data_IF_846184267493
#
_entry.id   IF_846184267493
#
_cell.length_a   1.000
_cell.length_b   1.000
_cell.length_c   1.000
_cell.angle_alpha   90.00
_cell.angle_beta   90.00
_cell.angle_gamma   90.00
#
_symmetry.space_group_name_H-M   'P 1'
#
loop_
_entity.id
_entity.type
_entity.pdbx_description
1 polymer ?
#
# COMPACT_ATOMS: atom_id res chain seq x y z
N UNK A 1 -18.42 16.83 8.12
CA UNK A 1 -18.92 17.00 6.78
C UNK A 1 -18.32 16.08 5.38
N UNK A 2 -19.38 15.28 4.86
CA UNK A 2 -18.79 14.06 4.04
C UNK A 2 -18.94 14.80 2.20
N UNK A 3 -19.98 15.88 2.19
CA UNK A 3 -19.44 16.76 1.21
C UNK A 3 -18.35 17.94 1.07
N UNK A 4 -17.29 17.86 2.26
CA UNK A 4 -16.52 19.02 2.26
C UNK A 4 -15.20 18.13 1.62
N UNK A 5 -15.78 16.89 2.20
CA UNK A 5 -14.58 15.92 2.10
C UNK A 5 -14.20 15.58 0.81
N UNK A 6 -15.73 15.06 0.24
CA UNK A 6 -16.06 14.76 -1.64
C UNK A 6 -14.83 15.97 -2.69
N UNK A 7 -15.59 17.28 -2.09
CA UNK A 7 -14.59 18.51 -2.83
C UNK A 7 -13.40 18.14 -3.07
N UNK A 8 -12.74 18.42 -1.90
CA UNK A 8 -11.38 18.14 -1.57
C UNK A 8 -10.86 16.50 -2.69
N UNK A 9 -11.41 15.79 -2.42
CA UNK A 9 -11.45 14.50 -3.34
C UNK A 9 -11.11 14.58 -4.39
N UNK A 10 -12.34 14.81 -4.98
CA UNK A 10 -12.85 14.75 -6.48
C UNK A 10 -11.36 15.40 -7.21
N UNK A 11 -10.10 16.12 -7.60
CA UNK A 11 -9.01 16.83 -8.31
C UNK A 11 -8.24 15.46 -8.40
N UNK A 12 -8.45 14.69 -7.33
CA UNK A 12 -7.25 13.45 -7.28
C UNK A 12 -8.00 12.21 -7.66
N UNK A 13 -9.19 12.09 -7.83
CA UNK A 13 -9.91 10.80 -8.17
C UNK A 13 -8.51 9.74 -8.54
N UNK A 14 -8.42 10.06 -9.85
CA UNK A 14 -7.47 9.88 -10.74
C UNK A 14 -6.72 9.53 -10.28
N UNK A 15 -5.40 9.76 -9.63
CA UNK A 15 -4.31 9.65 -8.83
C UNK A 15 -4.47 7.99 -7.93
N UNK A 16 -5.79 8.32 -7.25
CA UNK A 16 -6.31 7.46 -6.10
C UNK A 16 -6.52 6.33 -6.92
N UNK A 17 -7.32 6.48 -8.07
CA UNK A 17 -8.18 5.08 -8.69
C UNK A 17 -6.71 4.13 -9.40
N UNK A 18 -5.59 5.25 -10.03
CA UNK A 18 -4.16 4.44 -10.32
C UNK A 18 -3.42 4.01 -9.09
N UNK A 19 -3.38 4.16 -8.06
CA UNK A 19 -2.86 3.92 -7.29
C UNK A 19 -3.56 3.00 -6.21
N UNK A 20 -5.23 2.80 -6.45
CA UNK A 20 -5.60 1.64 -5.71
C UNK A 20 -5.53 0.49 -7.67
N UNK A 21 -5.50 0.55 -8.16
CA UNK A 21 -5.72 -0.31 -9.24
C UNK A 21 -4.18 -1.46 -8.85
N UNK A 22 -2.75 -0.12 -8.88
CA UNK A 22 -1.50 -0.86 -8.87
C UNK A 22 -1.49 -1.77 -7.28
N UNK A 23 -2.13 -1.03 -6.35
CA UNK A 23 -1.81 -1.57 -4.73
C UNK A 23 -2.72 -2.99 -5.07
N UNK A 24 -4.01 -3.22 -6.04
CA UNK A 24 -4.02 -4.63 -5.86
C UNK A 24 -3.84 -5.86 -6.89
N UNK A 25 -3.10 -4.95 -7.68
CA UNK A 25 -1.50 -5.95 -7.94
C UNK A 25 -0.65 -6.16 -7.07
N UNK A 26 0.00 -5.40 -6.06
CA UNK A 26 0.57 -5.58 -5.42
C UNK A 26 0.10 -6.45 -4.14
N UNK A 27 -1.02 -6.39 -3.94
CA UNK A 27 -1.78 -7.67 -3.27
C UNK A 27 -2.02 -8.90 -3.75
N UNK A 28 -2.15 -8.95 -5.20
CA UNK A 28 -2.05 -10.42 -5.76
C UNK A 28 -0.41 -11.31 -5.75
N UNK A 29 0.83 -10.31 -5.12
CA UNK A 29 1.87 -10.41 -6.06
C UNK A 29 2.08 -10.96 -4.33
N UNK A 30 1.60 -10.52 -2.80
CA UNK A 30 1.70 -10.64 -1.70
C UNK A 30 1.59 -12.15 -1.38
N UNK A 31 0.71 -12.64 -2.06
CA UNK A 31 -0.42 -13.99 -1.99
C UNK A 31 0.34 -14.70 -3.22
N UNK A 32 1.06 -14.54 -4.24
CA UNK A 32 1.56 -15.30 -5.11
C UNK A 32 3.07 -15.90 -4.57
N UNK A 33 4.00 -14.65 -4.06
CA UNK A 33 5.06 -15.11 -3.52
C UNK A 33 5.13 -16.39 -2.74
N UNK A 34 4.49 -16.34 -1.31
CA UNK A 34 4.61 -17.66 -0.25
C UNK A 34 4.17 -18.81 -1.22
N UNK A 35 3.20 -18.75 -2.52
CA UNK A 35 2.46 -19.82 -3.01
C UNK A 35 4.17 -20.72 -4.15
N UNK A 36 4.75 -19.90 -5.02
CA UNK A 36 5.65 -20.34 -5.92
C UNK A 36 6.33 -20.39 -4.49
N UNK A 37 6.97 -20.58 -3.60
CA UNK A 37 8.02 -20.35 -2.05
C UNK A 37 7.61 -21.92 -1.41
N UNK A 38 6.23 -22.25 -1.36
CA UNK A 38 5.68 -23.40 -1.41
C UNK A 38 6.09 -24.60 -2.69
N UNK A 39 6.03 -24.27 -3.82
CA UNK A 39 6.59 -25.24 -4.89
C UNK A 39 8.14 -25.28 -4.85
N UNK A 40 9.13 -24.28 -4.67
CA UNK A 40 10.37 -24.15 -4.28
C UNK A 40 10.71 -25.30 -3.35
N UNK A 41 9.86 -25.26 -2.11
CA UNK A 41 9.97 -26.19 -0.88
C UNK A 41 9.87 -27.73 -1.45
N UNK A 42 9.31 -28.21 -2.44
CA UNK A 42 8.65 -29.74 -2.41
C UNK A 42 9.86 -29.87 -3.96
N UNK A 43 9.90 -28.98 -4.59
CA UNK A 43 11.15 -29.33 -5.50
C UNK A 43 12.25 -29.64 -4.46
N UNK A 44 12.77 -28.82 -3.91
CA UNK A 44 13.91 -29.26 -2.78
C UNK A 44 14.03 -30.67 -2.02
N UNK A 45 12.92 -30.89 -1.59
CA UNK A 45 12.54 -32.19 -0.60
C UNK A 45 12.07 -32.91 -1.65
N UNK A 46 11.88 -33.02 -2.67
CA UNK A 46 11.92 -34.29 -3.97
C UNK A 46 13.38 -34.93 -4.39
N UNK A 47 14.11 -33.49 -4.02
CA UNK A 47 15.87 -33.70 -4.59
C UNK A 47 16.34 -34.69 -3.34
N UNK A 48 16.42 -33.85 -2.01
CA UNK A 48 16.47 -34.78 -0.99
C UNK A 48 16.28 -36.75 -0.95
N UNK A 49 14.69 -36.82 -1.21
CA UNK A 49 14.60 -38.22 -1.36
C UNK A 49 15.13 -38.64 -2.65
N UNK A 50 15.23 -38.01 -3.38
CA UNK A 50 15.75 -38.65 -4.66
C UNK A 50 17.56 -38.30 -5.03
N UNK A 51 18.41 -39.09 -4.06
CA UNK A 51 19.48 -39.42 -4.23
C UNK A 51 20.19 -39.02 -5.81
N UNK A 52 20.43 -37.69 -6.81
CA UNK A 52 21.07 -38.11 -8.10
C UNK A 52 21.78 -36.61 -8.43
N UNK A 53 22.65 -36.47 -8.82
CA UNK A 53 23.89 -35.98 -9.26
C UNK A 53 23.85 -34.49 -9.49
N UNK A 54 24.68 -33.40 -8.83
CA UNK A 54 24.83 -32.11 -8.39
C UNK A 54 24.53 -30.87 -9.55
N UNK A 55 24.84 -31.52 -11.13
CA UNK A 55 24.30 -30.90 -11.76
C UNK A 55 23.14 -30.33 -12.14
N UNK A 56 22.07 -31.34 -12.32
CA UNK A 56 20.38 -31.10 -12.14
C UNK A 56 20.06 -29.97 -11.10
N UNK A 57 20.72 -30.62 -9.71
CA UNK A 57 20.01 -29.58 -8.57
C UNK A 57 20.69 -27.82 -9.29
N UNK A 58 21.66 -27.24 -9.72
CA UNK A 58 21.26 -25.94 -10.26
C UNK A 58 20.68 -25.79 -11.65
N UNK A 59 20.27 -26.43 -12.39
CA UNK A 59 19.17 -25.78 -13.00
C UNK A 59 18.17 -25.85 -13.18
N UNK A 60 17.36 -27.13 -11.97
CA UNK A 60 16.18 -27.14 -11.55
C UNK A 60 15.43 -25.97 -10.37
N UNK A 61 16.59 -25.65 -9.23
CA UNK A 61 16.96 -24.52 -8.40
C UNK A 61 16.36 -23.18 -9.41
N UNK A 62 17.35 -22.91 -10.49
CA UNK A 62 18.09 -21.64 -11.52
C UNK A 62 16.32 -20.92 -11.75
N UNK A 63 15.54 -21.76 -11.86
CA UNK A 63 14.27 -21.53 -12.80
C UNK A 63 13.44 -21.03 -11.96
N UNK A 64 12.87 -21.66 -10.82
CA UNK A 64 12.15 -20.85 -9.47
C UNK A 64 12.59 -19.53 -8.85
N UNK A 65 13.83 -19.77 -8.63
CA UNK A 65 14.63 -18.74 -7.88
C UNK A 65 14.53 -17.39 -8.45
N UNK A 66 14.57 -17.75 -9.93
CA UNK A 66 14.89 -16.77 -10.92
C UNK A 66 13.67 -16.22 -11.00
N UNK A 67 12.22 -16.92 -10.91
CA UNK A 67 11.08 -16.40 -11.00
C UNK A 67 10.92 -15.68 -10.12
N UNK A 68 11.16 -16.20 -8.87
CA UNK A 68 10.86 -15.22 -7.51
C UNK A 68 11.62 -13.83 -7.67
N UNK A 69 12.62 -14.02 -8.10
CA UNK A 69 13.82 -12.50 -7.51
C UNK A 69 12.81 -11.90 -8.71
N UNK A 70 12.31 -12.14 -10.18
CA UNK A 70 11.53 -11.05 -11.01
C UNK A 70 10.22 -10.83 -9.80
N UNK A 71 9.56 -11.29 -9.47
CA UNK A 71 8.03 -11.44 -8.75
C UNK A 71 8.68 -9.95 -7.56
N UNK A 72 9.92 -10.20 -6.48
CA UNK A 72 10.32 -9.25 -5.58
C UNK A 72 10.56 -7.81 -6.42
N UNK A 73 11.39 -8.22 -7.73
CA UNK A 73 11.72 -6.72 -8.05
C UNK A 73 10.05 -6.16 -8.31
N UNK A 74 9.24 -6.66 -9.13
CA UNK A 74 8.17 -6.21 -9.82
C UNK A 74 7.20 -5.47 -8.36
N UNK A 75 7.21 -5.99 -7.35
CA UNK A 75 6.26 -5.83 -6.11
C UNK A 75 7.01 -4.83 -5.94
N UNK A 76 8.35 -4.33 -5.35
CA UNK A 76 8.43 -3.34 -5.09
C UNK A 76 8.45 -2.77 -5.33
N UNK A 77 8.60 -2.24 -7.20
CA UNK A 77 8.30 -1.39 -7.43
C UNK A 77 7.26 -0.48 -7.81
N UNK A 78 6.11 -1.67 -7.58
CA UNK A 78 4.80 -1.35 -8.32
C UNK A 78 4.82 -1.08 -6.52
N UNK A 79 4.77 -1.50 -5.23
CA UNK A 79 4.57 -0.92 -4.06
C UNK A 79 4.78 0.58 -4.13
N UNK A 80 6.17 1.01 -4.12
CA UNK A 80 6.76 2.51 -4.55
C UNK A 80 5.80 3.32 -5.21
N UNK A 81 5.89 2.70 -6.19
CA UNK A 81 4.73 3.34 -7.35
C UNK A 81 3.32 4.09 -6.48
N UNK A 82 2.26 3.15 -5.74
CA UNK A 82 1.07 3.60 -4.87
C UNK A 82 1.61 4.23 -3.92
N UNK A 83 2.33 3.59 -3.17
CA UNK A 83 2.84 4.56 -1.89
C UNK A 83 3.25 5.90 -2.31
N UNK A 84 4.05 6.26 -3.27
CA UNK A 84 4.29 8.04 -3.73
C UNK A 84 2.73 8.47 -4.16
N UNK A 85 2.15 7.88 -4.81
CA UNK A 85 0.73 8.55 -5.51
C UNK A 85 0.08 8.63 -4.58
N UNK A 86 -0.36 7.83 -3.74
CA UNK A 86 -1.06 8.03 -2.14
C UNK A 86 -0.43 9.46 -1.45
N UNK A 87 0.71 9.29 -1.53
CA UNK A 87 1.47 10.15 -0.85
C UNK A 87 1.29 11.74 -1.33
N UNK A 88 1.42 11.69 -2.40
CA UNK A 88 1.47 13.09 -3.43
C UNK A 88 0.13 13.08 -3.30
N UNK A 89 -1.03 12.23 -3.15
CA UNK A 89 -2.61 12.53 -2.78
C UNK A 89 -2.90 13.00 -2.00
N UNK A 90 -2.21 12.41 -0.44
CA UNK A 90 -2.34 13.83 0.62
C UNK A 90 -1.98 14.41 1.31
N UNK A 91 -0.82 14.77 0.16
CA UNK A 91 0.01 16.08 0.70
C UNK A 91 -0.94 17.19 -0.15
N UNK A 92 -1.36 17.00 -1.20
CA UNK A 92 -2.42 18.02 -2.12
C UNK A 92 -3.28 18.56 -1.30
N UNK A 93 -4.00 17.04 -0.98
CA UNK A 93 -5.06 17.60 -0.23
C UNK A 93 -5.17 18.11 1.10
N UNK A 94 -3.83 17.73 1.96
CA UNK A 94 -3.21 18.69 3.09
C UNK A 94 -3.10 19.88 2.85
N UNK A 95 -2.14 19.97 1.78
CA UNK A 95 -2.09 21.63 1.37
C UNK A 95 -3.23 22.70 0.25
N UNK A 96 -4.53 21.62 0.64
CA UNK A 96 -6.04 22.41 0.06
C UNK A 96 -6.57 22.88 1.60
N UNK A 97 -6.48 22.12 2.19
CA UNK A 97 -7.54 21.81 3.43
C UNK A 97 -6.59 22.98 4.53
N UNK A 98 -5.03 23.38 4.26
CA UNK A 98 -4.55 24.44 4.81
C UNK A 98 -4.57 25.28 4.50
N UNK A 99 -5.02 25.52 2.95
CA UNK A 99 -5.48 27.15 2.81
C UNK A 99 -6.30 27.46 2.59
N UNK A 100 -7.40 26.83 2.90
CA UNK A 100 -8.65 27.05 3.27
C UNK A 100 -9.48 27.47 4.77
N UNK A 101 -7.89 26.50 5.76
CA UNK A 101 -8.07 26.99 7.09
C UNK A 101 -7.69 28.55 7.17
N UNK A 102 -6.33 28.69 6.49
CA UNK A 102 -5.88 29.62 7.01
C UNK A 102 -6.79 30.54 6.35
N UNK A 103 -7.71 30.50 5.25
CA UNK A 103 -8.13 31.34 4.89
C UNK A 103 -9.11 32.21 5.82
N UNK A 104 -9.69 31.02 6.12
CA UNK A 104 -11.02 30.96 7.54
C UNK A 104 -10.23 31.72 8.87
N UNK A 105 -9.39 31.09 9.55
CA UNK A 105 -8.62 31.48 10.27
C UNK A 105 -8.13 33.15 10.36
N UNK A 106 -7.78 33.78 9.51
CA UNK A 106 -8.01 35.20 9.37
C UNK A 106 -8.82 36.22 9.42
N UNK A 107 -10.24 35.25 9.10
CA UNK A 107 -11.50 36.26 9.09
C UNK A 107 -12.23 36.03 10.45
N UNK A 108 -11.42 35.21 11.76
CA UNK A 108 -11.57 35.03 12.98
C UNK A 108 -11.43 36.49 13.62
N UNK A 109 -12.45 36.68 14.80
CA UNK A 109 -11.99 37.36 15.80
C UNK A 109 -10.96 37.30 16.77
N UNK A 110 -10.37 37.72 17.21
CA UNK A 110 -8.69 38.28 18.58
C UNK A 110 -9.11 37.26 19.21
N UNK A 111 -10.34 36.93 19.66
CA UNK A 111 -10.51 35.67 21.00
C UNK A 111 -10.23 34.62 20.37
N UNK A 112 -10.65 34.09 19.32
CA UNK A 112 -9.69 32.70 19.06
C UNK A 112 -8.65 32.45 18.50
N UNK A 113 -7.95 33.72 18.57
CA UNK A 113 -6.43 33.44 18.46
C UNK A 113 -5.99 33.04 19.16
N UNK A 114 -6.41 33.21 20.75
CA UNK A 114 -5.54 33.21 22.05
C UNK A 114 -6.06 32.11 22.25
N UNK A 115 -7.22 31.65 22.21
CA UNK A 115 -7.65 30.08 22.26
C UNK A 115 -7.17 28.46 21.62
N UNK A 116 -6.33 29.03 20.48
CA UNK A 116 -6.29 27.79 19.75
C UNK A 116 -5.13 28.13 18.75
N UNK A 117 -3.79 27.37 19.35
CA UNK A 117 -2.63 27.03 18.41
C UNK A 117 -2.66 26.80 17.12
N UNK A 118 -2.72 27.43 16.35
CA UNK A 118 -2.58 26.87 14.51
C UNK A 118 -1.36 25.90 14.57
N UNK A 119 -0.36 25.82 15.01
CA UNK A 119 0.66 24.83 14.95
C UNK A 119 -0.16 23.09 14.96
N UNK A 120 -1.08 22.94 16.34
CA UNK A 120 -1.72 21.93 16.55
C UNK A 120 -2.29 21.55 15.44
N UNK A 121 -2.74 22.31 14.35
CA UNK A 121 -3.65 22.23 13.33
C UNK A 121 -3.33 21.55 12.52
N UNK A 122 -2.10 21.99 11.78
CA UNK A 122 -1.11 21.63 10.78
C UNK A 122 -0.31 20.04 11.60
N UNK A 123 -0.66 19.39 12.44
CA UNK A 123 0.21 18.35 13.14
C UNK A 123 -0.38 17.39 12.92
N UNK A 124 -1.64 17.91 13.59
CA UNK A 124 -2.85 17.23 13.40
C UNK A 124 -3.00 16.45 11.92
N UNK A 125 -3.54 17.48 10.69
CA UNK A 125 -3.40 17.09 9.46
C UNK A 125 -2.62 16.54 8.91
N UNK A 126 -0.96 17.13 9.65
CA UNK A 126 -0.56 15.61 9.19
C UNK A 126 -0.32 14.50 9.38
N UNK A 127 -0.57 14.11 10.87
CA UNK A 127 -0.90 13.08 11.18
C UNK A 127 -1.92 12.05 10.35
N UNK A 128 -3.26 12.70 10.53
CA UNK A 128 -4.14 11.98 9.86
C UNK A 128 -3.62 11.58 8.54
N UNK A 129 -3.08 12.65 7.44
CA UNK A 129 -2.27 12.03 6.23
C UNK A 129 -1.38 10.34 6.40
N UNK A 130 -0.99 10.97 7.27
CA UNK A 130 0.29 9.73 7.26
C UNK A 130 -0.35 8.39 7.90
N UNK A 131 -1.72 8.40 9.02
CA UNK A 131 -2.65 7.51 9.19
C UNK A 131 -3.21 6.93 8.29
N UNK A 132 -3.77 8.02 7.49
CA UNK A 132 -4.90 7.23 6.38
C UNK A 132 -3.77 6.92 5.56
N UNK A 133 -2.81 7.18 4.94
CA UNK A 133 -1.63 5.77 4.29
C UNK A 133 -1.96 4.59 4.92
N UNK A 134 -1.39 4.54 6.13
CA UNK A 134 -1.09 3.63 7.15
C UNK A 134 -2.06 2.20 7.01
N UNK A 135 -3.54 3.12 7.27
CA UNK A 135 -4.64 2.23 7.10
C UNK A 135 -5.11 1.85 5.88
N UNK A 136 -4.74 2.50 4.93
CA UNK A 136 -5.11 2.01 3.26
C UNK A 136 -4.39 0.88 3.08
N UNK A 137 -2.89 0.63 3.22
CA UNK A 137 -1.95 0.08 3.53
C UNK A 137 -2.22 -1.30 3.96
N UNK A 138 -2.86 -1.34 5.06
CA UNK A 138 -3.29 -2.06 5.88
C UNK A 138 -4.78 -2.50 5.52
N UNK A 139 -5.43 -1.83 4.95
CA UNK A 139 -6.69 -2.21 4.08
C UNK A 139 -6.49 -3.48 3.09
N UNK A 140 -5.67 -3.12 2.25
CA UNK A 140 -5.82 -3.83 0.75
C UNK A 140 -4.65 -5.12 1.62
N UNK A 141 -3.71 -5.28 2.56
CA UNK A 141 -3.01 -6.52 2.80
C UNK A 141 -4.02 -7.38 3.74
N UNK A 142 -4.62 -6.66 4.48
CA UNK A 142 -5.78 -7.55 5.30
C UNK A 142 -6.92 -8.12 4.50
N UNK A 143 -7.54 -7.39 3.72
CA UNK A 143 -8.90 -7.62 2.90
C UNK A 143 -8.12 -8.71 1.91
N UNK A 144 -7.16 -8.79 1.20
CA UNK A 144 -6.69 -9.94 0.53
C UNK A 144 -6.47 -11.09 1.09
N UNK A 145 -5.93 -10.78 2.22
CA UNK A 145 -5.44 -12.18 3.29
C UNK A 145 -6.34 -12.34 3.71
N UNK A 146 -7.85 -12.00 3.73
CA UNK A 146 -9.35 -12.47 4.43
C UNK A 146 -9.88 -13.51 3.61
N UNK A 147 -9.55 -12.52 1.72
CA UNK A 147 -10.07 -13.37 0.40
C UNK A 147 -9.25 -14.88 0.24
N UNK A 148 -8.37 -14.63 0.90
CA UNK A 148 -7.55 -15.82 0.65
C UNK A 148 -8.05 -17.06 1.32
N UNK A 149 -7.89 -16.52 2.99
CA UNK A 149 -8.57 -17.42 3.90
C UNK A 149 -10.08 -18.07 3.91
N UNK A 150 -10.92 -17.55 2.92
CA UNK A 150 -12.14 -17.68 2.54
C UNK A 150 -11.99 -18.36 1.71
N UNK A 151 -11.21 -18.25 0.70
CA UNK A 151 -11.20 -19.56 -0.08
C UNK A 151 -11.02 -21.10 0.23
N UNK A 152 -9.53 -20.98 0.89
CA UNK A 152 -9.05 -21.96 2.08
C UNK A 152 -10.03 -22.73 2.62
N UNK A 153 -11.09 -21.90 3.34
CA UNK A 153 -12.17 -22.53 4.20
C UNK A 153 -12.94 -23.34 3.30
N UNK A 154 -13.50 -22.92 2.03
CA UNK A 154 -14.69 -23.84 0.86
C UNK A 154 -14.13 -24.87 0.89
N UNK A 155 -12.85 -25.30 0.61
CA UNK A 155 -11.99 -26.14 0.58
C UNK A 155 -11.24 -27.18 0.66
#
# INVERSE_FOLDING_TARGET
>A
DWKLFWHYLRPQIWVIACATATALVVAYLNVAIPLELGNLINVISSLFTSSSSSIDFKEMLSKPTFRLLQLYIYQSIATFEYITLLSIAGERMAAAIRRDLFQNVLKLDMEFFDRTKTGEIMDRLTSDVQEFKSSFKLLISQGLRASTQVRKSIQ
#
